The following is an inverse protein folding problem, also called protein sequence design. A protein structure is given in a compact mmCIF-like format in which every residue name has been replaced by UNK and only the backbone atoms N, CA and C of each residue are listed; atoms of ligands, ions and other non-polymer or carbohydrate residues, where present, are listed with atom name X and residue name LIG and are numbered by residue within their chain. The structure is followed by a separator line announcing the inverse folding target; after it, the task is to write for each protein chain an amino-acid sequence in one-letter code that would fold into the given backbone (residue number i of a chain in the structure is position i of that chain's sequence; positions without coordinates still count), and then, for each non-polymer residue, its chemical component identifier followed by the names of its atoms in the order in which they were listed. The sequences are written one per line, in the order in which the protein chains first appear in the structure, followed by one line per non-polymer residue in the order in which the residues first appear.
data_IF_742953292984
#
_entry.id   IF_742953292984
#
_cell.length_a   1.000
_cell.length_b   1.000
_cell.length_c   1.000
_cell.angle_alpha   90.00
_cell.angle_beta   90.00
_cell.angle_gamma   90.00
#
_symmetry.space_group_name_H-M   'P 1'
#
loop_
_entity.id
_entity.type
_entity.pdbx_description
1 polymer ?
#
# COMPACT_ATOMS: atom_id res chain seq x y z
N UNK A 1 49.96 30.26 22.42
CA UNK A 1 49.74 29.06 21.16
C UNK A 1 48.81 28.03 21.80
N UNK A 2 47.62 28.16 23.04
CA UNK A 2 47.01 27.25 24.10
C UNK A 2 45.67 27.20 23.35
N UNK A 3 44.92 27.77 22.35
CA UNK A 3 43.75 27.56 21.81
C UNK A 3 43.35 26.30 21.89
N UNK A 4 44.03 25.08 20.97
CA UNK A 4 43.61 24.17 20.37
C UNK A 4 43.08 22.91 21.19
N UNK A 5 43.54 22.68 22.41
CA UNK A 5 43.35 21.41 22.96
C UNK A 5 42.22 22.16 24.17
N UNK A 6 41.61 22.67 24.18
CA UNK A 6 40.51 23.16 24.80
C UNK A 6 39.26 22.75 23.53
N UNK A 7 39.26 23.43 22.61
CA UNK A 7 38.03 23.58 21.55
C UNK A 7 38.03 21.89 21.12
N UNK A 8 39.32 20.86 21.13
CA UNK A 8 39.34 19.55 21.54
C UNK A 8 38.73 18.14 22.24
N UNK A 9 39.17 19.16 23.58
CA UNK A 9 38.20 19.08 25.08
C UNK A 9 37.18 19.12 24.83
N UNK A 10 36.36 20.35 24.14
CA UNK A 10 35.03 20.44 24.61
C UNK A 10 34.07 19.88 23.61
N UNK A 11 34.81 19.83 22.05
CA UNK A 11 34.20 18.83 21.28
C UNK A 11 34.40 17.17 21.47
N UNK A 12 34.92 16.47 22.16
CA UNK A 12 34.93 15.39 22.80
C UNK A 12 33.91 15.17 24.23
N UNK A 13 33.98 16.12 24.70
CA UNK A 13 32.34 16.68 25.90
C UNK A 13 31.77 16.28 25.00
N UNK A 14 31.40 17.32 24.03
CA UNK A 14 29.74 17.38 23.66
C UNK A 14 29.66 16.52 23.00
N UNK A 15 30.93 14.83 21.97
CA UNK A 15 30.12 13.96 21.80
C UNK A 15 29.84 13.17 22.55
N UNK A 16 30.69 12.77 23.77
CA UNK A 16 30.61 11.88 24.93
C UNK A 16 29.21 12.55 25.46
N UNK A 17 28.94 13.21 25.53
CA UNK A 17 27.67 14.05 26.37
C UNK A 17 26.48 14.02 24.96
N UNK A 18 26.53 13.94 24.33
CA UNK A 18 25.47 13.68 23.24
C UNK A 18 24.74 12.67 23.54
N UNK A 19 23.46 13.16 23.80
CA UNK A 19 22.67 12.17 24.23
C UNK A 19 22.80 11.02 23.53
N UNK A 20 23.33 9.40 24.25
CA UNK A 20 23.85 8.31 23.42
C UNK A 20 23.11 8.16 22.03
N UNK A 21 23.58 8.54 21.13
CA UNK A 21 22.84 8.11 19.61
C UNK A 21 23.13 6.10 19.55
N UNK A 22 21.58 6.08 19.73
CA UNK A 22 20.88 4.99 18.33
C UNK A 22 22.09 3.76 18.46
N UNK A 23 21.47 2.51 19.06
CA UNK A 23 20.96 1.34 18.27
C UNK A 23 20.10 1.01 18.90
N UNK A 24 18.72 1.54 18.22
CA UNK A 24 17.79 0.62 18.62
C UNK A 24 17.70 0.69 16.98
N UNK A 25 18.86 -0.68 16.29
CA UNK A 25 18.53 -1.55 15.42
C UNK A 25 16.52 -2.11 15.71
N UNK A 26 15.85 -1.37 15.33
CA UNK A 26 14.47 -1.95 15.25
C UNK A 26 14.79 -2.37 13.88
N UNK A 27 15.72 -4.04 13.98
CA UNK A 27 15.31 -4.32 13.12
C UNK A 27 13.81 -4.61 12.94
N UNK A 28 13.53 -3.79 11.21
CA UNK A 28 12.44 -3.42 10.38
C UNK A 28 12.01 -5.34 10.24
N UNK A 29 10.83 -5.81 10.89
CA UNK A 29 10.82 -6.98 11.14
C UNK A 29 9.99 -7.46 9.22
N UNK A 30 11.29 -7.98 8.65
CA UNK A 30 11.29 -7.95 7.42
C UNK A 30 9.69 -8.79 7.17
N UNK A 31 8.65 -9.42 7.56
CA UNK A 31 7.22 -9.70 7.32
C UNK A 31 6.34 -8.45 7.30
N UNK A 32 7.00 -7.32 7.67
CA UNK A 32 6.23 -6.25 7.38
C UNK A 32 5.72 -5.15 6.27
N UNK A 33 6.90 -6.02 5.07
CA UNK A 33 6.82 -5.19 3.55
C UNK A 33 5.81 -6.47 2.77
N UNK A 34 6.18 -7.44 3.20
CA UNK A 34 5.26 -8.29 2.67
C UNK A 34 3.76 -8.39 3.26
N UNK A 35 3.44 -8.30 3.97
CA UNK A 35 2.16 -7.92 4.77
C UNK A 35 1.43 -6.72 3.87
N UNK A 36 2.01 -5.52 3.77
CA UNK A 36 2.04 -4.64 3.18
C UNK A 36 1.49 -4.59 1.33
N UNK A 37 2.29 -5.46 0.30
CA UNK A 37 2.06 -6.11 -0.68
C UNK A 37 1.00 -6.79 -0.75
N UNK A 38 1.27 -8.00 -0.10
CA UNK A 38 -0.33 -8.97 0.30
C UNK A 38 -1.28 -7.95 0.48
N UNK A 39 -2.01 -7.24 1.52
CA UNK A 39 -2.77 -6.09 1.53
C UNK A 39 -3.23 -5.64 0.14
N UNK A 40 -2.38 -4.87 -0.09
CA UNK A 40 -2.72 -4.29 -1.67
C UNK A 40 -2.70 -5.53 -2.77
N UNK A 41 -2.39 -6.36 -2.98
CA UNK A 41 -2.81 -7.64 -3.43
C UNK A 41 -4.49 -8.05 -3.65
N UNK A 42 -4.98 -7.87 -2.51
CA UNK A 42 -5.98 -8.43 -2.00
C UNK A 42 -7.56 -7.23 -2.44
N UNK A 43 -6.34 -5.97 -1.83
CA UNK A 43 -7.71 -5.07 -2.50
C UNK A 43 -7.83 -4.73 -4.02
N UNK A 44 -6.90 -5.17 -4.83
CA UNK A 44 -6.85 -5.02 -6.15
C UNK A 44 -7.57 -6.45 -6.46
N UNK A 45 -7.57 -7.22 -6.16
CA UNK A 45 -8.32 -8.42 -6.42
C UNK A 45 -10.39 -8.41 -5.79
N UNK A 46 -10.12 -7.82 -5.11
CA UNK A 46 -11.48 -7.04 -4.88
C UNK A 46 -11.98 -6.26 -5.68
N UNK A 47 -10.92 -5.77 -6.34
CA UNK A 47 -11.77 -4.14 -7.40
C UNK A 47 -11.27 -5.18 -8.48
N UNK A 48 -10.62 -5.99 -9.03
CA UNK A 48 -10.88 -6.87 -10.08
C UNK A 48 -12.47 -7.67 -10.04
N UNK A 49 -12.41 -8.20 -8.98
CA UNK A 49 -14.07 -8.99 -8.27
C UNK A 49 -15.38 -8.19 -8.77
N UNK A 50 -15.11 -6.94 -8.55
CA UNK A 50 -16.07 -6.18 -8.56
C UNK A 50 -16.66 -5.46 -9.92
N UNK A 51 -15.35 -5.45 -10.52
CA UNK A 51 -14.98 -4.36 -11.76
C UNK A 51 -15.92 -5.55 -13.04
N UNK A 52 -15.73 -6.94 -12.68
CA UNK A 52 -16.48 -7.97 -13.50
C UNK A 52 -17.64 -8.23 -13.45
N UNK A 53 -18.37 -8.44 -12.05
CA UNK A 53 -20.07 -8.13 -11.79
C UNK A 53 -20.67 -6.77 -12.08
N UNK A 54 -19.80 -5.55 -12.24
CA UNK A 54 -20.37 -4.61 -12.91
C UNK A 54 -20.39 -4.33 -14.05
N UNK A 55 -19.49 -5.36 -14.88
CA UNK A 55 -19.25 -5.32 -16.79
C UNK A 55 -20.43 -6.16 -17.05
N UNK A 56 -20.73 -7.43 -16.37
CA UNK A 56 -22.30 -8.53 -16.23
C UNK A 56 -23.14 -7.38 -16.31
N UNK A 57 -22.87 -6.80 -15.46
CA UNK A 57 -24.43 -6.08 -14.93
C UNK A 57 -25.05 -4.92 -15.16
N UNK A 58 -24.24 -4.03 -15.84
CA UNK A 58 -24.44 -2.76 -16.62
C UNK A 58 -23.86 -2.60 -18.18
N UNK A 59 -23.01 -3.33 -18.63
CA UNK A 59 -22.33 -3.44 -19.98
C UNK A 59 -22.80 -4.01 -21.07
N UNK A 60 -24.01 -3.73 -22.01
CA UNK A 60 -24.18 -4.37 -22.97
C UNK A 60 -23.20 -4.60 -23.58
N UNK A 61 -22.60 -5.35 -24.30
CA UNK A 61 -21.63 -6.02 -25.70
C UNK A 61 -21.28 -4.89 -26.72
N UNK A 62 -20.43 -3.81 -26.19
CA UNK A 62 -20.04 -2.68 -26.94
C UNK A 62 -19.33 -2.98 -28.48
N UNK A 63 -19.77 -2.94 -29.68
CA UNK A 63 -19.47 -3.51 -31.04
C UNK A 63 -17.86 -2.59 -30.91
N UNK A 64 -16.93 -3.61 -30.99
CA UNK A 64 -15.64 -2.79 -30.71
C UNK A 64 -14.27 -3.63 -29.63
N UNK A 65 -13.66 -4.49 -30.24
CA UNK A 65 -12.34 -5.11 -29.86
C UNK A 65 -11.80 -4.67 -29.27
N UNK A 66 -10.90 -3.44 -29.39
CA UNK A 66 -10.35 -2.49 -28.69
C UNK A 66 -10.74 -2.12 -27.53
N UNK A 67 -12.05 -1.45 -27.28
CA UNK A 67 -12.68 -1.19 -26.70
C UNK A 67 -13.14 -1.74 -25.18
N UNK A 68 -13.14 -3.14 -25.63
CA UNK A 68 -13.73 -4.33 -25.12
C UNK A 68 -12.27 -5.14 -24.48
N UNK A 69 -11.65 -4.68 -24.96
CA UNK A 69 -10.04 -4.97 -24.33
C UNK A 69 -9.54 -3.94 -23.12
N UNK A 70 -9.78 -2.82 -23.42
CA UNK A 70 -9.68 -1.46 -22.61
C UNK A 70 -10.23 -1.12 -21.12
N UNK A 71 -11.60 -1.45 -21.47
CA UNK A 71 -12.77 -1.28 -20.65
C UNK A 71 -12.70 -1.62 -19.47
N UNK A 72 -12.37 -3.05 -19.10
CA UNK A 72 -12.30 -3.92 -18.04
C UNK A 72 -11.23 -3.14 -17.02
N UNK A 73 -9.89 -2.80 -17.66
CA UNK A 73 -9.00 -2.00 -16.81
C UNK A 73 -9.30 -0.72 -16.28
N UNK A 74 -9.53 0.41 -17.25
CA UNK A 74 -10.30 1.63 -16.73
C UNK A 74 -11.17 1.45 -15.23
N UNK A 75 -12.70 0.13 -15.69
CA UNK A 75 -13.63 0.11 -15.01
C UNK A 75 -12.70 -0.47 -13.84
N UNK A 76 -12.08 -1.34 -13.43
CA UNK A 76 -11.30 -1.43 -12.43
C UNK A 76 -10.48 -0.72 -11.61
N UNK A 77 -9.93 0.24 -12.16
CA UNK A 77 -9.16 1.39 -11.68
C UNK A 77 -9.84 2.15 -11.31
N UNK A 78 -11.33 3.02 -11.62
CA UNK A 78 -12.21 3.57 -11.34
C UNK A 78 -12.78 2.75 -9.80
N UNK A 79 -12.95 1.65 -9.93
CA UNK A 79 -13.37 0.55 -8.94
C UNK A 79 -13.00 0.73 -7.98
N UNK A 80 -11.35 0.35 -7.79
CA UNK A 80 -10.42 0.49 -7.08
C UNK A 80 -10.05 1.75 -6.48
N UNK A 81 -10.45 2.87 -7.30
CA UNK A 81 -9.83 4.18 -6.54
C UNK A 81 -11.26 4.59 -5.88
N UNK A 82 -12.63 4.26 -6.18
CA UNK A 82 -13.31 4.10 -5.20
C UNK A 82 -13.72 3.90 -3.91
N UNK A 83 -12.95 2.24 -4.06
CA UNK A 83 -13.43 1.74 -2.69
C UNK A 83 -12.19 1.79 -2.14
N UNK A 84 -11.27 1.92 -2.41
CA UNK A 84 -9.55 1.87 -1.41
C UNK A 84 -10.26 3.52 -0.98
N UNK A 85 -10.37 4.61 -1.89
CA UNK A 85 -10.92 5.88 -0.84
C UNK A 85 -11.95 5.88 -0.09
N UNK A 86 -13.07 4.87 -0.84
CA UNK A 86 -14.04 5.09 0.23
C UNK A 86 -13.67 4.11 1.89
N UNK A 87 -12.77 3.33 1.25
CA UNK A 87 -13.15 2.08 2.94
C UNK A 87 -11.65 3.21 3.73
N UNK A 88 -10.55 4.08 3.47
CA UNK A 88 -9.48 4.12 4.35
C UNK A 88 -10.37 5.73 4.33
N UNK A 89 -11.40 5.93 4.08
CA UNK A 89 -11.88 7.57 4.82
C UNK A 89 -12.77 6.92 5.97
N UNK A 90 -13.48 5.88 5.67
CA UNK A 90 -14.46 5.38 6.80
C UNK A 90 -14.05 4.73 7.82
N UNK A 91 -13.10 3.89 7.08
CA UNK A 91 -12.80 2.67 8.06
C UNK A 91 -11.14 2.70 8.49
N UNK A 92 -10.63 4.19 8.16
CA UNK A 92 -9.55 4.42 8.26
C UNK A 92 -8.45 3.14 7.74
N UNK A 93 -8.29 2.98 6.69
CA UNK A 93 -7.56 1.78 6.21
C UNK A 93 -8.31 0.52 5.11
N UNK A 94 -7.75 0.02 3.98
CA UNK A 94 -8.58 -0.39 3.14
C UNK A 94 -8.55 -2.24 3.99
N UNK A 95 -9.88 -2.76 3.26
CA UNK A 95 -9.96 -3.94 3.63
C UNK A 95 -8.92 -4.86 3.90
N UNK A 96 -8.28 -4.99 2.93
CA UNK A 96 -7.00 -5.68 2.91
C UNK A 96 -6.16 -5.37 4.02
N UNK A 97 -5.90 -3.86 4.21
CA UNK A 97 -4.92 -3.38 5.25
C UNK A 97 -5.48 -4.00 6.65
N UNK A 98 -7.24 -3.85 6.78
CA UNK A 98 -7.69 -3.66 7.91
C UNK A 98 -7.39 -5.57 8.22
N UNK A 99 -7.79 -6.70 8.15
CA UNK A 99 -6.87 -8.11 7.49
C UNK A 99 -6.05 -7.81 8.48
N UNK A 100 -4.85 -7.40 7.58
CA UNK A 100 -3.39 -7.41 7.93
C UNK A 100 -2.87 -6.20 9.39
N UNK A 101 -4.07 -6.05 9.91
CA UNK A 101 -4.13 -4.71 11.19
C UNK A 101 -2.95 -3.48 10.64
N UNK A 102 -2.98 -3.07 9.37
CA UNK A 102 -2.03 -1.89 8.95
C UNK A 102 -3.56 -0.24 8.99
N UNK A 103 -2.81 0.17 9.51
CA UNK A 103 -3.38 1.65 10.00
C UNK A 103 -2.77 3.02 9.28
N UNK A 104 -3.33 3.51 8.62
CA UNK A 104 -2.87 5.25 8.17
C UNK A 104 -3.32 6.12 9.27
N UNK A 105 -1.79 6.78 9.11
CA UNK A 105 -1.71 7.91 10.05
C UNK A 105 -0.88 8.92 9.44
N UNK A 106 -1.54 10.35 9.57
CA UNK A 106 -0.70 11.28 9.17
C UNK A 106 0.70 10.86 10.39
N UNK A 107 1.74 11.93 9.57
CA UNK A 107 3.07 12.01 10.07
C UNK A 107 3.37 13.04 10.96
N UNK A 108 1.93 13.98 10.94
CA UNK A 108 2.69 15.30 11.43
C UNK A 108 1.79 15.14 12.62
N UNK A 109 0.47 14.04 13.32
CA UNK A 109 -0.32 14.03 14.24
C UNK A 109 -0.70 12.66 13.81
N UNK A 110 -0.43 12.01 14.91
CA UNK A 110 -1.06 10.34 14.87
C UNK A 110 -2.60 10.41 15.58
N UNK A 111 -2.91 11.54 16.08
CA UNK A 111 -4.58 11.90 16.17
C UNK A 111 -5.72 12.42 15.00
N UNK A 112 -4.84 12.88 14.11
CA UNK A 112 -5.58 13.84 12.80
C UNK A 112 -5.91 13.01 11.99
N UNK A 113 -7.14 13.60 11.34
CA UNK A 113 -7.79 12.79 10.38
C UNK A 113 -7.42 12.86 9.27
N UNK A 114 -7.35 11.97 7.99
CA UNK A 114 -6.60 12.78 7.26
C UNK A 114 -7.12 12.55 6.34
N UNK A 115 -7.81 13.99 5.17
CA UNK A 115 -8.42 14.68 4.76
C UNK A 115 -9.26 13.70 3.60
N UNK A 116 -10.11 13.82 3.27
CA UNK A 116 -10.61 12.58 1.98
C UNK A 116 -9.74 12.82 0.59
N UNK A 117 -9.52 14.45 0.32
CA UNK A 117 -8.40 14.56 -0.87
C UNK A 117 -6.91 14.31 -0.56
N UNK A 118 -6.57 14.41 0.52
CA UNK A 118 -5.03 13.10 0.44
C UNK A 118 -5.37 11.75 0.47
N UNK A 119 -6.84 11.56 0.79
CA UNK A 119 -6.61 9.88 1.05
C UNK A 119 -7.34 9.31 -1.01
N UNK A 120 -7.69 10.27 -2.02
CA UNK A 120 -8.00 10.01 -3.19
C UNK A 120 -6.60 10.40 -4.08
N UNK A 121 -5.86 11.68 -3.45
CA UNK A 121 -4.74 11.61 -3.88
C UNK A 121 -3.85 9.88 -3.56
N UNK A 122 -3.48 9.57 -2.75
CA UNK A 122 -3.17 8.52 -2.55
C UNK A 122 -3.83 7.46 -3.03
N UNK A 123 -4.95 6.83 -3.29
CA UNK A 123 -5.42 6.22 -4.18
C UNK A 123 -5.00 5.97 -5.54
N UNK A 124 -5.35 7.52 -5.89
CA UNK A 124 -4.60 8.09 -7.63
C UNK A 124 -3.16 7.48 -7.61
N UNK A 125 -2.11 8.19 -7.02
CA UNK A 125 -0.72 7.52 -6.56
C UNK A 125 -0.52 5.92 -6.89
N UNK A 126 -1.18 5.14 -6.21
CA UNK A 126 -1.36 4.00 -5.86
C UNK A 126 -1.49 3.07 -7.52
N UNK A 127 -2.71 4.02 -7.94
CA UNK A 127 -3.01 3.51 -9.54
C UNK A 127 -2.06 3.37 -10.85
N UNK A 128 -0.92 4.90 -10.16
CA UNK A 128 -0.72 5.46 -11.14
C UNK A 128 1.16 4.98 -11.29
N UNK A 129 1.34 5.25 -9.96
CA UNK A 129 2.82 5.07 -9.80
C UNK A 129 3.10 3.76 -8.89
N UNK A 130 2.08 2.78 -8.40
CA UNK A 130 2.64 1.60 -7.86
C UNK A 130 1.95 0.55 -8.81
N UNK A 131 0.60 0.82 -9.29
CA UNK A 131 0.34 -0.17 -10.40
C UNK A 131 0.22 -0.55 -11.81
N UNK A 132 1.03 0.72 -12.40
CA UNK A 132 1.52 1.21 -14.11
C UNK A 132 0.15 1.43 -14.61
N UNK A 133 -1.51 1.67 -14.04
CA UNK A 133 -2.67 1.29 -15.15
C UNK A 133 -3.06 0.22 -14.63
N UNK A 134 -2.54 -0.57 -14.07
CA UNK A 134 -3.15 -2.50 -14.06
C UNK A 134 -2.74 -3.38 -15.51
N UNK A 135 -1.97 -2.45 -15.90
CA UNK A 135 -1.66 -3.02 -17.66
C UNK A 135 -0.24 -3.75 -17.48
N UNK A 136 -0.77 -5.89 -17.78
CA UNK A 136 0.21 -6.12 -17.06
C UNK A 136 1.50 -6.23 -16.91
N UNK A 137 1.95 -6.09 -18.42
CA UNK A 137 3.37 -5.39 -18.34
C UNK A 137 4.19 -4.37 -17.67
N UNK A 138 3.26 -3.16 -17.49
CA UNK A 138 3.83 -2.06 -16.99
C UNK A 138 3.42 -2.59 -15.58
N UNK A 139 2.57 -2.65 -15.09
CA UNK A 139 1.90 -3.24 -13.97
C UNK A 139 3.22 -4.15 -13.18
N UNK A 140 3.89 -5.16 -13.88
CA UNK A 140 5.18 -5.53 -12.97
C UNK A 140 6.54 -5.22 -12.97
N UNK A 141 6.49 -3.30 -13.82
CA UNK A 141 7.72 -3.09 -14.08
C UNK A 141 7.74 -1.75 -12.31
N UNK A 142 6.24 -1.47 -12.21
CA UNK A 142 5.91 -0.55 -11.39
C UNK A 142 6.21 -1.26 -10.26
N UNK A 143 5.28 -2.90 -10.13
CA UNK A 143 5.39 -3.70 -8.82
C UNK A 143 7.05 -3.61 -8.13
N UNK A 144 7.54 -3.98 -8.94
CA UNK A 144 9.39 -4.46 -9.13
C UNK A 144 10.10 -3.06 -8.15
N UNK A 145 9.28 -1.74 -8.96
CA UNK A 145 10.00 -0.63 -8.91
C UNK A 145 9.59 -0.23 -7.19
N UNK A 146 8.09 -0.25 -7.22
CA UNK A 146 7.28 -0.11 -5.79
C UNK A 146 8.33 -1.40 -4.57
N UNK A 147 8.69 -2.48 -4.56
CA UNK A 147 8.97 -3.63 -4.66
C UNK A 147 10.83 -3.17 -3.50
N UNK A 148 11.28 -2.62 -4.96
CA UNK A 148 12.88 -1.80 -4.94
C UNK A 148 12.70 -0.83 -3.44
N UNK A 149 11.75 -0.01 -3.77
CA UNK A 149 11.76 1.65 -3.12
C UNK A 149 11.33 1.28 -2.00
N UNK A 150 10.66 0.22 -1.70
CA UNK A 150 9.88 -0.01 -0.27
C UNK A 150 11.29 -1.08 0.73
N UNK A 151 12.68 -1.83 0.00
CA UNK A 151 13.56 -2.45 0.55
C UNK A 151 14.28 -0.96 0.90
N UNK A 152 14.70 0.17 -0.04
CA UNK A 152 15.35 0.84 0.47
C UNK A 152 15.06 1.94 1.03
N UNK A 153 13.58 2.13 1.18
CA UNK A 153 13.16 3.90 2.20
C UNK A 153 12.42 3.25 3.37
N UNK A 154 11.94 2.08 3.42
CA UNK A 154 11.07 1.11 4.21
C UNK A 154 9.55 1.71 4.60
N UNK A 155 9.34 2.60 3.44
CA UNK A 155 7.88 3.32 2.93
C UNK A 155 7.57 2.91 1.51
N UNK A 156 6.64 3.19 0.86
CA UNK A 156 6.81 3.29 -0.67
C UNK A 156 6.36 4.97 -0.28
N UNK A 157 6.62 5.18 -2.06
CA UNK A 157 6.66 6.64 -2.67
C UNK A 157 5.45 7.57 -2.26
N UNK A 158 4.16 7.10 -2.78
CA UNK A 158 3.09 7.85 -2.48
C UNK A 158 3.08 7.77 -0.85
N UNK A 159 3.21 7.19 0.27
CA UNK A 159 3.30 7.33 1.14
C UNK A 159 3.88 8.59 1.46
N UNK A 160 5.37 8.28 1.37
CA UNK A 160 6.79 9.65 0.98
C UNK A 160 5.90 10.81 0.72
N UNK A 161 5.77 11.10 -0.53
CA UNK A 161 4.95 12.39 -1.06
C UNK A 161 4.58 12.92 -0.25
N UNK A 162 3.04 12.49 0.28
CA UNK A 162 1.65 12.53 0.79
C UNK A 162 2.14 12.38 2.57
N UNK A 163 3.31 12.76 2.74
CA UNK A 163 3.82 12.66 4.31
C UNK A 163 2.59 11.38 4.99
N UNK A 164 2.38 10.41 4.83
CA UNK A 164 1.86 9.48 5.62
C UNK A 164 2.81 8.35 6.02
N UNK A 165 2.25 8.41 7.46
CA UNK A 165 3.13 7.03 8.27
C UNK A 165 2.34 6.13 8.23
N UNK A 166 2.47 5.07 7.94
CA UNK A 166 2.10 3.59 8.49
C UNK A 166 2.92 2.62 9.59
N UNK A 167 1.85 3.23 10.79
CA UNK A 167 2.31 2.26 11.95
C UNK A 167 1.95 0.55 12.04
N UNK A 168 2.84 -0.51 12.12
CA UNK A 168 3.41 -1.73 12.01
C UNK A 168 2.49 -2.51 13.37
N UNK A 169 1.53 -3.56 13.23
CA UNK A 169 1.37 -4.19 15.00
C UNK A 169 1.92 -5.80 14.49
N UNK A 170 2.57 -6.29 15.44
CA UNK A 170 2.48 -7.79 15.33
C UNK A 170 0.82 -8.31 14.61
N UNK A 171 1.12 -9.36 14.20
CA UNK A 171 -0.15 -10.06 13.20
C UNK A 171 -0.61 -11.45 14.23
N UNK A 172 -1.27 -11.39 14.83
CA UNK A 172 -1.51 -13.14 15.53
C UNK A 172 -1.72 -14.19 14.80
N UNK A 173 -1.57 -15.66 15.52
CA UNK A 173 -1.68 -16.32 14.56
C UNK A 173 -3.00 -16.48 14.19
N UNK A 174 -4.02 -16.28 14.77
CA UNK A 174 -5.53 -16.37 14.57
C UNK A 174 -5.74 -15.22 13.57
N UNK A 175 -5.12 -13.99 13.18
CA UNK A 175 -5.02 -13.21 12.30
C UNK A 175 -4.64 -13.86 11.28
N UNK A 176 -3.38 -14.71 10.92
CA UNK A 176 -2.50 -15.00 10.22
C UNK A 176 -3.75 -16.51 9.40
N UNK A 177 -4.52 -17.39 10.15
CA UNK A 177 -5.15 -18.06 9.84
C UNK A 177 -6.77 -17.41 9.07
N UNK A 178 -7.01 -16.49 9.30
CA UNK A 178 -8.13 -16.02 8.48
C UNK A 178 -7.59 -15.07 7.19
N UNK A 179 -6.41 -14.38 7.06
CA UNK A 179 -5.87 -13.80 5.93
C UNK A 179 -5.28 -15.09 5.27
N UNK A 180 -5.56 -16.29 5.44
CA UNK A 180 -5.11 -17.27 4.71
C UNK A 180 -6.45 -18.12 4.44
N UNK A 181 -7.25 -18.12 5.04
CA UNK A 181 -9.08 -18.42 4.61
C UNK A 181 -9.34 -17.31 3.74
N UNK A 182 -9.23 -15.74 3.81
CA UNK A 182 -9.82 -15.15 3.15
C UNK A 182 -9.24 -14.99 1.52
N UNK A 183 -7.75 -15.07 1.36
CA UNK A 183 -6.73 -14.81 0.05
C UNK A 183 -7.66 -16.54 -0.81
N UNK A 184 -7.89 -17.46 0.14
CA UNK A 184 -8.25 -18.76 -0.80
C UNK A 184 -9.91 -18.98 -0.90
N UNK A 185 -10.34 -18.13 -0.02
CA UNK A 185 -11.80 -17.02 -1.15
C UNK A 185 -11.78 -16.61 -2.37
N UNK A 186 -10.86 -15.43 -2.01
CA UNK A 186 -10.81 -14.63 -3.24
C UNK A 186 -10.37 -14.91 -4.20
N UNK A 187 -9.43 -16.22 -4.08
CA UNK A 187 -8.44 -16.57 -5.55
C UNK A 187 -9.69 -17.52 -5.87
N UNK A 188 -10.12 -18.63 -5.65
CA UNK A 188 -10.91 -19.18 -5.81
C UNK A 188 -12.46 -18.27 -6.42
N UNK A 189 -13.03 -17.36 -5.60
CA UNK A 189 -13.82 -16.50 -6.74
C UNK A 189 -13.32 -15.87 -7.69
N UNK A 190 -11.93 -15.69 -8.03
CA UNK A 190 -11.39 -14.89 -8.92
C UNK A 190 -11.17 -16.07 -10.09
N UNK A 191 -10.55 -17.07 -10.02
CA UNK A 191 -10.62 -18.06 -10.68
C UNK A 191 -11.89 -18.59 -11.18
N UNK A 192 -12.98 -18.47 -10.54
CA UNK A 192 -14.45 -19.17 -11.14
C UNK A 192 -14.62 -18.25 -12.08
N UNK A 193 -14.42 -17.00 -12.01
CA UNK A 193 -14.53 -15.79 -13.00
C UNK A 193 -13.64 -15.59 -14.34
N UNK A 194 -12.80 -16.23 -14.15
CA UNK A 194 -11.55 -16.95 -15.27
C UNK A 194 -11.92 -17.05 -16.26
N UNK A 195 -12.68 -18.71 -15.08
CA UNK A 195 -12.95 -20.03 -16.26
C UNK A 195 -14.64 -19.69 -16.88
N UNK A 196 -14.98 -18.84 -16.43
CA UNK A 196 -16.49 -18.09 -16.74
C UNK A 196 -16.15 -17.39 -18.18
N UNK A 197 -15.15 -16.74 -18.19
CA UNK A 197 -15.08 -16.30 -19.44
C UNK A 197 -13.97 -15.69 -20.39
N UNK A 198 -13.32 -17.00 -20.00
CA UNK A 198 -12.41 -17.62 -20.87
C UNK A 198 -12.39 -19.38 -20.99
#
# INVERSE_FOLDING_TARGET
MYGTDLEKLASLYAFKNSPKGKIKLNQKPNNHYISRILAKVFDIKIAEILSFYLIDLFLVPIDGEILNQILPYILTILVFILYDTSFQFFIKGSLGKKIFNIHIVSNENENEEIPITKVLYRSFYVCFFGLGFLIPKISTLFALFTLYYIFRNGTTHWDKVLRLKIPFKPISIGRMVLIAFCFLLLFNSYYQLIKGYF
#
